data_IF_590421511302
#
_entry.id   IF_590421511302
#
_cell.length_a   1.000
_cell.length_b   1.000
_cell.length_c   1.000
_cell.angle_alpha   90.00
_cell.angle_beta   90.00
_cell.angle_gamma   90.00
#
_symmetry.space_group_name_H-M   'P 1'
#
loop_
_entity.id
_entity.type
_entity.pdbx_description
1 polymer ?
#
# COMPACT_ATOMS: atom_id res chain seq x y z
N UNK A 1 -12.18 -5.30 -8.77
CA UNK A 1 -10.20 -4.94 -9.05
C UNK A 1 -10.83 -3.40 -8.76
N UNK A 2 -10.14 -3.23 -7.46
CA UNK A 2 -9.92 -1.45 -7.94
C UNK A 2 -8.49 -0.49 -7.81
N UNK A 3 -8.14 -0.44 -8.83
CA UNK A 3 -6.85 0.42 -9.06
C UNK A 3 -6.51 1.82 -7.85
N UNK A 4 -5.23 1.82 -7.26
CA UNK A 4 -4.97 2.51 -6.69
C UNK A 4 -3.47 2.69 -6.21
N UNK A 5 -3.29 4.00 -5.89
CA UNK A 5 -1.74 4.69 -6.12
C UNK A 5 -1.70 4.88 -4.60
N UNK A 6 -0.73 3.92 -3.94
CA UNK A 6 0.16 4.88 -3.03
C UNK A 6 1.61 5.56 -3.13
N UNK A 7 1.47 6.03 -2.84
CA UNK A 7 2.53 7.17 -2.43
C UNK A 7 3.08 7.34 -1.25
N UNK A 8 4.55 6.69 -0.66
CA UNK A 8 5.24 6.41 0.82
C UNK A 8 5.92 8.18 1.09
N UNK A 9 5.95 8.45 1.95
CA UNK A 9 6.37 9.38 2.45
C UNK A 9 8.26 9.35 2.62
N UNK A 10 8.81 10.15 1.69
CA UNK A 10 9.63 9.81 1.44
C UNK A 10 10.46 8.86 0.64
N UNK A 11 9.15 8.17 0.32
CA UNK A 11 9.44 7.10 -0.45
C UNK A 11 9.31 7.02 -2.50
N UNK A 12 9.17 5.73 -2.72
CA UNK A 12 8.66 5.89 -3.97
C UNK A 12 7.22 5.90 -3.87
N UNK A 13 6.23 6.00 -5.57
CA UNK A 13 5.45 5.99 -5.74
C UNK A 13 5.25 4.28 -6.37
N UNK A 14 4.01 3.79 -5.69
CA UNK A 14 3.57 2.14 -5.92
C UNK A 14 2.72 2.39 -7.18
N UNK A 15 2.18 1.38 -7.66
CA UNK A 15 0.50 1.42 -8.45
C UNK A 15 0.42 0.32 -8.20
N UNK A 16 -0.88 -0.60 -8.09
CA UNK A 16 -1.30 -1.96 -7.97
C UNK A 16 -3.41 -2.09 -7.87
N UNK A 17 -3.36 -2.75 -7.67
CA UNK A 17 -4.76 -3.20 -7.56
C UNK A 17 -5.32 -3.32 -6.13
N UNK A 18 -6.38 -2.78 -5.35
CA UNK A 18 -7.01 -3.30 -4.15
C UNK A 18 -7.36 -4.33 -3.85
N UNK A 19 -6.81 -5.38 -2.74
CA UNK A 19 -7.60 -7.02 -2.98
C UNK A 19 -8.80 -6.94 -1.54
N UNK A 20 -8.38 -5.51 -0.69
CA UNK A 20 -9.26 -5.54 0.10
C UNK A 20 -9.63 -4.61 0.60
N UNK A 21 -10.73 -3.62 1.45
CA UNK A 21 -11.01 -2.50 2.20
C UNK A 21 -11.55 -2.61 3.31
N UNK A 22 -11.00 -3.83 4.19
CA UNK A 22 -11.78 -4.11 5.32
C UNK A 22 -11.87 -2.70 6.74
N UNK A 23 -12.53 -2.19 7.22
CA UNK A 23 -12.85 -1.50 8.06
C UNK A 23 -11.46 -0.54 8.43
N UNK A 24 -10.51 -0.71 9.37
CA UNK A 24 -9.17 0.36 9.14
C UNK A 24 -8.28 0.22 8.66
N UNK A 25 -8.36 -0.93 7.85
CA UNK A 25 -7.59 -1.57 7.01
C UNK A 25 -7.67 -1.46 5.35
N UNK A 26 -6.60 -1.18 4.85
CA UNK A 26 -6.48 -1.38 3.06
C UNK A 26 -5.58 -2.56 2.68
N UNK A 27 -5.55 -3.57 1.59
CA UNK A 27 -5.08 -4.37 1.03
C UNK A 27 -4.45 -4.22 0.04
N UNK A 28 -3.64 -3.47 -0.51
CA UNK A 28 -3.53 -3.47 -1.92
C UNK A 28 -2.10 -4.66 -2.55
N UNK A 29 -2.08 -5.44 -3.64
CA UNK A 29 -1.26 -5.78 -4.45
C UNK A 29 -0.58 -5.16 -5.23
N UNK A 30 0.87 -4.77 -5.10
CA UNK A 30 1.82 -3.93 -6.48
C UNK A 30 2.62 -4.76 -6.37
N UNK A 31 3.17 -4.52 -8.11
CA UNK A 31 4.41 -4.97 -8.64
C UNK A 31 5.88 -3.95 -8.00
N UNK A 32 6.62 -4.19 -7.67
CA UNK A 32 8.02 -3.75 -7.34
C UNK A 32 8.92 -3.94 -7.40
N UNK A 33 10.30 -3.07 -7.88
CA UNK A 33 11.31 -3.85 -8.05
C UNK A 33 12.07 -3.22 -6.65
N UNK A 34 11.69 -3.25 -5.01
CA UNK A 34 11.76 -3.07 -3.89
C UNK A 34 11.55 -4.47 -3.39
N UNK A 35 12.92 -4.61 -2.61
CA UNK A 35 12.76 -5.79 -1.28
C UNK A 35 11.67 -5.08 -0.35
N UNK A 36 11.57 -6.50 0.02
CA UNK A 36 10.36 -6.60 1.76
C UNK A 36 11.09 -5.66 2.82
N UNK A 37 12.13 -5.75 2.60
CA UNK A 37 13.64 -4.87 4.23
C UNK A 37 13.31 -3.44 3.22
N UNK A 38 13.37 -2.94 2.21
CA UNK A 38 13.45 -1.31 1.67
C UNK A 38 11.52 -0.65 1.80
N UNK A 39 10.52 -1.88 1.52
CA UNK A 39 9.11 -1.61 1.67
C UNK A 39 9.08 -1.35 3.22
N UNK A 40 9.60 -2.33 4.19
CA UNK A 40 9.41 -1.85 5.10
C UNK A 40 9.91 -0.86 6.33
N UNK A 41 10.81 -0.43 5.88
CA UNK A 41 11.60 1.11 6.52
C UNK A 41 10.44 2.38 5.97
N UNK A 42 9.73 2.31 5.17
CA UNK A 42 8.58 3.30 5.17
C UNK A 42 7.52 2.70 5.63
N UNK A 43 7.01 3.99 6.56
CA UNK A 43 5.42 3.91 7.33
C UNK A 43 4.61 4.69 6.89
N UNK A 44 4.37 5.83 6.86
CA UNK A 44 3.65 6.97 6.41
C UNK A 44 3.64 7.03 4.70
N UNK A 45 1.96 7.06 4.29
CA UNK A 45 2.29 7.43 2.66
C UNK A 45 0.79 8.03 2.73
N UNK A 46 0.45 7.76 1.46
CA UNK A 46 -0.49 8.51 1.17
C UNK A 46 -1.45 7.05 0.09
N UNK A 47 -2.24 6.93 -0.20
CA UNK A 47 -3.09 6.01 -1.09
C UNK A 47 -4.22 6.65 -1.63
N UNK A 48 -4.78 6.65 -2.75
CA UNK A 48 -5.61 7.26 -3.89
C UNK A 48 -6.19 6.52 -4.21
N UNK A 49 -7.89 6.31 -4.09
CA UNK A 49 -8.20 5.10 -4.62
C UNK A 49 -9.64 5.78 -5.52
N UNK A 50 -9.83 5.48 -6.68
CA UNK A 50 -11.20 6.28 -7.24
C UNK A 50 -11.28 7.77 -7.06
N UNK A 51 -10.10 8.39 -6.74
CA UNK A 51 -10.14 9.70 -6.65
C UNK A 51 -9.80 10.41 -5.41
N UNK A 52 -10.21 9.30 -4.79
CA UNK A 52 -9.98 9.59 -3.13
C UNK A 52 -8.74 9.65 -2.20
N UNK A 53 -7.91 10.47 -1.66
CA UNK A 53 -7.18 10.08 -1.31
C UNK A 53 -7.07 9.97 0.20
N UNK A 54 -6.55 9.17 1.04
CA UNK A 54 -6.48 8.65 2.14
C UNK A 54 -4.97 8.40 2.87
N UNK A 55 -4.54 9.03 3.68
CA UNK A 55 -3.86 9.02 4.69
C UNK A 55 -3.39 7.46 5.66
N UNK A 56 -2.31 6.71 5.36
CA UNK A 56 -2.12 5.36 5.68
C UNK A 56 -0.84 5.35 6.22
N UNK A 57 -1.06 4.06 7.13
CA UNK A 57 0.63 3.68 7.42
C UNK A 57 0.92 2.43 6.97
N UNK A 58 1.72 2.08 6.22
CA UNK A 58 2.12 1.02 5.99
C UNK A 58 2.52 -0.29 7.17
N UNK A 59 1.45 -1.14 7.58
CA UNK A 59 2.11 -2.03 8.31
C UNK A 59 3.24 -3.33 8.01
N UNK A 60 2.56 -3.44 6.77
CA UNK A 60 3.75 -4.98 6.22
C UNK A 60 3.50 -4.82 4.83
N UNK A 61 4.76 -5.31 4.43
CA UNK A 61 4.83 -5.54 3.19
C UNK A 61 5.06 -7.34 2.80
N UNK A 62 4.53 -8.34 2.10
CA UNK A 62 4.72 -9.62 2.13
C UNK A 62 5.20 -9.64 0.44
N UNK A 63 5.75 -10.56 -0.04
CA UNK A 63 5.91 -11.03 -1.36
C UNK A 63 4.65 -11.91 -1.41
N UNK A 64 3.52 -12.12 -2.97
CA UNK A 64 2.93 -12.97 -2.81
C UNK A 64 4.11 -14.35 -3.09
N UNK A 65 3.46 -15.58 -2.90
CA UNK A 65 4.13 -16.64 -2.96
C UNK A 65 4.10 -17.23 -4.18
N UNK A 66 3.41 -16.90 -5.14
CA UNK A 66 3.64 -17.26 -6.66
C UNK A 66 4.43 -16.40 -7.43
N UNK A 67 4.70 -15.26 -6.70
CA UNK A 67 5.66 -13.81 -7.87
C UNK A 67 6.60 -12.95 -6.78
N UNK A 68 7.49 -13.24 -6.67
CA UNK A 68 8.44 -12.37 -5.79
C UNK A 68 8.39 -10.86 -5.92
N UNK A 69 8.20 -10.50 -7.22
CA UNK A 69 8.00 -9.30 -7.64
C UNK A 69 6.72 -8.51 -7.51
N UNK A 70 5.70 -8.97 -6.94
CA UNK A 70 4.60 -8.96 -6.35
C UNK A 70 4.22 -9.02 -4.96
N UNK A 71 3.97 -7.61 -4.43
CA UNK A 71 3.96 -7.41 -2.99
C UNK A 71 2.26 -7.16 -2.24
N UNK A 72 1.90 -8.07 -1.47
CA UNK A 72 0.63 -7.98 -0.74
C UNK A 72 0.71 -6.43 0.56
N UNK A 73 0.69 -5.39 0.09
CA UNK A 73 0.47 -4.52 1.36
C UNK A 73 -0.26 -4.27 1.82
N UNK A 74 -0.37 -4.42 3.19
CA UNK A 74 -1.23 -4.42 4.16
C UNK A 74 -0.94 -2.60 4.83
N UNK A 75 -1.99 -1.81 4.49
CA UNK A 75 -1.77 -0.91 5.44
C UNK A 75 -3.24 -0.16 6.28
N UNK A 76 -2.56 0.50 7.30
CA UNK A 76 -3.84 0.73 7.93
C UNK A 76 -4.18 2.46 7.92
N UNK A 77 -5.40 3.10 7.67
CA UNK A 77 -6.04 4.32 7.78
C UNK A 77 -5.71 4.79 8.94
N UNK A 78 -5.06 5.96 8.47
CA UNK A 78 -5.03 6.86 9.51
C UNK A 78 -5.88 7.83 9.60
N UNK A 79 -6.74 8.00 10.86
CA UNK A 79 -8.25 8.58 10.52
C UNK A 79 -8.60 9.70 9.89
N UNK A 80 -9.41 9.79 9.34
CA UNK A 80 -9.70 11.24 8.65
C UNK A 80 -9.26 12.46 9.48
N UNK A 81 -8.46 13.29 9.02
CA UNK A 81 -7.83 14.76 9.13
C UNK A 81 -9.60 15.70 9.64
N UNK A 82 -10.03 15.54 10.71
CA UNK A 82 -11.32 15.98 11.01
C UNK A 82 -11.50 17.85 10.05
#
# INVERSE_FOLDING_TARGET
MTDAKLTLEDGPQLTGEIVDTGGDYIRMRATTEMSQDQLGQYGEGRIEIEGKDERVLLESAMPVPDDEEVFELTMRRMAPSA
#
